data_IF_636157710419
#
_entry.id   IF_636157710419
#
_cell.length_a   1.000
_cell.length_b   1.000
_cell.length_c   1.000
_cell.angle_alpha   90.00
_cell.angle_beta   90.00
_cell.angle_gamma   90.00
#
_symmetry.space_group_name_H-M   'P 1'
#
loop_
_entity.id
_entity.type
_entity.pdbx_description
1 polymer ?
#
# COMPACT_ATOMS: atom_id res chain seq x y z
N UNK A 1 3.23 8.72 -2.07
CA UNK A 1 3.32 8.22 -3.41
C UNK A 1 2.79 9.07 -4.40
N UNK A 2 2.92 9.18 -5.68
CA UNK A 2 2.20 9.56 -6.87
C UNK A 2 2.67 8.99 -8.60
N UNK A 3 2.81 9.67 -9.40
CA UNK A 3 2.92 8.77 -10.51
C UNK A 3 3.92 10.21 -11.87
N UNK A 4 4.91 9.34 -12.01
CA UNK A 4 5.69 10.17 -13.10
C UNK A 4 6.02 9.80 -14.18
N UNK A 5 5.80 9.79 -15.67
CA UNK A 5 5.70 9.32 -16.59
C UNK A 5 5.70 7.84 -16.56
N UNK A 6 4.21 7.72 -16.28
CA UNK A 6 3.37 6.57 -16.26
C UNK A 6 4.33 5.39 -15.34
N UNK A 7 4.76 5.65 -14.63
CA UNK A 7 5.68 4.63 -13.34
C UNK A 7 4.99 5.26 -12.54
N UNK A 8 5.13 4.36 -11.20
CA UNK A 8 4.58 4.68 -9.68
C UNK A 8 5.49 5.05 -9.02
N UNK A 9 6.22 6.27 -8.25
CA UNK A 9 6.96 6.98 -7.50
C UNK A 9 6.55 6.95 -6.03
N UNK A 10 7.70 6.93 -5.43
CA UNK A 10 6.97 7.42 -3.97
C UNK A 10 8.72 7.89 -3.17
N UNK A 11 8.45 8.35 -1.63
CA UNK A 11 9.21 8.88 -1.54
C UNK A 11 9.95 8.26 -0.17
N UNK A 12 11.81 7.45 -0.53
CA UNK A 12 12.80 7.08 0.49
C UNK A 12 12.40 7.58 1.91
N UNK A 13 11.75 7.56 2.51
CA UNK A 13 11.59 8.46 4.06
C UNK A 13 12.95 8.28 5.03
N UNK A 14 13.95 7.96 4.77
CA UNK A 14 15.67 7.93 4.76
C UNK A 14 16.01 8.71 4.23
N UNK A 15 16.47 8.94 2.93
CA UNK A 15 17.08 9.43 2.11
C UNK A 15 16.51 11.03 1.67
N UNK A 16 14.94 11.11 1.86
CA UNK A 16 14.29 12.24 1.16
C UNK A 16 14.36 11.76 -0.42
N UNK A 17 14.89 10.71 -1.14
CA UNK A 17 15.12 10.51 -2.68
C UNK A 17 13.53 9.76 -3.26
N UNK A 18 13.40 10.63 -4.51
CA UNK A 18 12.08 10.08 -5.14
C UNK A 18 12.77 8.71 -5.59
N UNK A 19 12.01 7.34 -5.70
CA UNK A 19 12.29 6.20 -5.82
C UNK A 19 11.30 5.67 -6.57
N UNK A 20 11.49 5.19 -8.18
CA UNK A 20 10.34 4.48 -9.11
C UNK A 20 9.71 3.14 -8.27
N UNK A 21 8.88 3.18 -7.48
CA UNK A 21 7.90 1.52 -7.44
C UNK A 21 8.12 0.30 -8.40
N UNK A 22 8.73 -0.57 -7.82
CA UNK A 22 8.98 -1.83 -8.81
C UNK A 22 7.55 -2.52 -8.79
N UNK A 23 7.02 -3.03 -10.37
CA UNK A 23 5.85 -4.19 -10.56
C UNK A 23 6.42 -5.03 -8.92
N UNK A 24 5.53 -6.18 -8.73
CA UNK A 24 5.80 -7.19 -8.03
C UNK A 24 5.06 -8.47 -8.31
N UNK A 25 4.95 -9.47 -7.83
CA UNK A 25 4.63 -10.60 -8.02
C UNK A 25 3.59 -11.18 -7.51
N UNK A 26 3.38 -12.54 -7.40
CA UNK A 26 2.63 -13.10 -6.38
C UNK A 26 3.61 -13.47 -4.95
N UNK A 27 4.61 -13.43 -5.18
CA UNK A 27 5.86 -13.60 -4.21
C UNK A 27 6.33 -12.42 -3.00
N UNK A 28 5.51 -11.59 -3.47
CA UNK A 28 5.68 -9.91 -2.97
C UNK A 28 4.73 -8.58 -3.02
N UNK A 29 4.85 -8.45 -1.98
CA UNK A 29 3.44 -7.52 -1.83
C UNK A 29 4.11 -6.21 -1.40
N UNK A 30 3.61 -4.84 -1.66
CA UNK A 30 3.93 -3.84 -1.06
C UNK A 30 2.78 -3.55 0.57
N UNK A 31 3.30 -3.45 1.58
CA UNK A 31 2.75 -3.29 2.67
C UNK A 31 2.44 -1.71 2.57
N UNK A 32 1.01 -1.09 2.91
CA UNK A 32 0.91 -0.28 2.88
C UNK A 32 -0.32 0.41 3.82
N UNK A 33 0.37 2.00 4.35
CA UNK A 33 -0.73 2.45 5.04
C UNK A 33 -1.27 3.96 4.72
N UNK A 34 -2.55 4.22 4.72
CA UNK A 34 -3.08 5.57 4.33
C UNK A 34 -3.51 6.36 5.78
N UNK A 35 -2.86 7.59 5.69
CA UNK A 35 -2.62 8.48 6.81
C UNK A 35 -3.37 9.57 6.86
N UNK A 36 -4.27 9.85 8.07
CA UNK A 36 -4.75 11.20 8.07
C UNK A 36 -4.77 12.55 7.76
N UNK A 37 -3.27 13.00 7.32
CA UNK A 37 -2.76 13.68 6.59
C UNK A 37 -2.55 13.29 4.91
N UNK A 38 -3.09 12.28 4.18
CA UNK A 38 -3.54 11.88 3.24
C UNK A 38 -2.28 11.08 2.35
N UNK A 39 -0.84 10.67 3.41
CA UNK A 39 0.43 10.25 2.59
C UNK A 39 -0.32 8.96 2.67
N UNK A 40 0.37 8.01 1.58
CA UNK A 40 0.44 6.94 1.56
C UNK A 40 1.73 6.33 1.32
N UNK A 41 1.61 5.33 3.12
CA UNK A 41 3.63 5.20 3.50
C UNK A 41 3.55 3.72 3.23
N UNK A 42 4.44 3.10 1.94
CA UNK A 42 4.69 2.16 2.01
C UNK A 42 5.63 1.21 1.93
N UNK A 43 5.75 -0.35 2.16
CA UNK A 43 7.41 -0.87 2.42
C UNK A 43 6.85 -2.29 1.48
N UNK A 44 8.07 -2.54 0.25
CA UNK A 44 8.16 -3.48 -0.53
C UNK A 44 7.97 -5.10 1.05
N UNK A 45 7.31 -6.04 0.31
CA UNK A 45 8.04 -7.12 1.40
C UNK A 45 7.99 -8.39 0.45
N UNK A 46 9.18 -9.12 0.62
CA UNK A 46 9.19 -10.18 0.04
C UNK A 46 8.45 -11.34 0.85
N UNK A 47 7.72 -12.58 0.37
CA UNK A 47 7.25 -13.21 1.38
C UNK A 47 7.97 -14.44 1.66
N UNK A 48 8.77 -14.58 0.53
CA UNK A 48 10.27 -15.53 1.15
C UNK A 48 11.21 -15.31 1.98
N UNK A 49 11.07 -14.05 2.41
CA UNK A 49 12.32 -13.68 3.50
C UNK A 49 11.06 -14.03 4.68
N UNK A 50 12.22 -14.17 6.14
CA UNK A 50 11.69 -14.45 7.12
C UNK A 50 10.83 -13.17 7.76
N UNK A 51 9.01 -14.03 8.20
CA UNK A 51 8.58 -13.14 9.41
C UNK A 51 9.32 -12.06 9.80
N UNK A 52 10.70 -12.00 10.32
CA UNK A 52 11.49 -11.23 10.92
C UNK A 52 11.55 -10.11 10.36
N UNK A 53 11.33 -9.96 8.52
CA UNK A 53 11.76 -8.92 7.84
C UNK A 53 10.34 -8.12 7.42
N UNK A 54 9.27 -8.85 8.05
CA UNK A 54 7.69 -8.57 7.61
C UNK A 54 8.01 -7.34 8.69
N UNK A 55 7.32 -5.96 8.13
CA UNK A 55 6.92 -4.91 8.60
C UNK A 55 5.23 -4.61 8.57
N UNK A 56 4.92 -4.81 10.29
CA UNK A 56 3.37 -4.82 10.60
C UNK A 56 2.83 -3.02 10.14
N UNK A 57 1.98 -3.00 9.87
CA UNK A 57 1.15 -1.66 9.28
C UNK A 57 1.78 -0.76 10.56
N UNK A 58 1.23 -0.98 12.01
CA UNK A 58 1.45 0.04 13.07
C UNK A 58 3.17 -0.03 12.99
N UNK A 59 3.79 -0.71 12.52
CA UNK A 59 5.24 0.05 12.88
C UNK A 59 5.62 0.82 11.77
N UNK A 60 4.73 0.30 10.51
CA UNK A 60 4.93 1.21 8.85
C UNK A 60 4.84 2.62 9.34
N UNK A 61 3.69 3.29 10.17
CA UNK A 61 2.78 4.17 10.72
C UNK A 61 3.86 4.87 11.23
N UNK A 62 4.25 4.47 12.38
CA UNK A 62 5.28 4.33 13.82
C UNK A 62 4.23 4.85 14.98
N UNK A 63 3.61 3.83 15.09
CA UNK A 63 2.20 3.64 16.09
C UNK A 63 1.17 4.68 15.64
N UNK A 64 1.29 5.48 14.89
CA UNK A 64 0.22 7.19 14.39
C UNK A 64 -0.92 6.42 14.14
N UNK A 65 -2.54 6.61 13.94
CA UNK A 65 -3.70 6.53 13.24
C UNK A 65 -3.38 6.67 12.26
N UNK A 66 -4.13 5.59 11.09
CA UNK A 66 -4.34 5.19 9.92
C UNK A 66 -5.40 5.24 9.84
N UNK A 67 -6.28 5.71 8.24
CA UNK A 67 -7.55 5.65 8.02
C UNK A 67 -7.28 4.13 7.21
N UNK A 68 -6.43 3.79 6.58
CA UNK A 68 -6.75 2.63 5.98
C UNK A 68 -4.74 1.95 6.34
N UNK A 69 -4.92 0.29 5.70
CA UNK A 69 -3.95 -0.60 5.67
C UNK A 69 -4.06 -1.67 5.37
N UNK A 70 -3.33 -2.16 4.71
CA UNK A 70 -3.26 -3.33 3.75
C UNK A 70 -2.03 -3.83 2.60
N UNK A 71 -2.21 -4.70 1.68
CA UNK A 71 -1.36 -5.03 1.03
C UNK A 71 -1.67 -4.14 -0.37
N UNK A 72 -0.71 -4.36 -1.26
CA UNK A 72 -1.02 -3.67 -2.55
C UNK A 72 -0.15 -4.64 -3.57
N UNK A 73 -0.88 -4.91 -4.97
CA UNK A 73 -0.03 -5.34 -6.46
C UNK A 73 0.36 -4.77 -7.20
N UNK A 74 1.51 -3.88 -7.72
CA UNK A 74 1.76 -3.18 -9.07
C UNK A 74 2.11 -3.62 -10.38
N UNK A 75 0.99 -3.86 -10.98
CA UNK A 75 2.03 -4.96 -12.64
C UNK A 75 2.23 -3.87 -13.23
N UNK A 76 3.06 -4.11 -14.45
CA UNK A 76 3.29 -3.42 -15.29
C UNK A 76 2.73 -4.04 -16.81
N UNK A 77 1.58 -3.11 -17.39
CA UNK A 77 0.56 -3.15 -18.48
C UNK A 77 1.64 -2.47 -19.18
N UNK A 78 2.35 -2.91 -20.46
CA UNK A 78 2.84 -2.25 -21.35
C UNK A 78 4.06 -1.36 -21.00
N UNK A 79 3.56 -0.01 -21.44
CA UNK A 79 4.05 1.33 -20.81
C UNK A 79 3.78 1.92 -19.48
N UNK A 80 2.57 1.24 -19.23
CA UNK A 80 1.94 2.06 -17.83
C UNK A 80 2.03 1.10 -16.39
N UNK A 81 2.22 1.75 -15.29
CA UNK A 81 2.11 0.89 -14.31
C UNK A 81 0.80 1.25 -13.63
N UNK A 82 0.04 0.12 -13.25
CA UNK A 82 -1.06 -0.27 -12.42
C UNK A 82 -0.72 -0.83 -11.05
N UNK A 83 -1.98 -0.60 -10.39
CA UNK A 83 -2.00 -0.71 -8.80
C UNK A 83 -3.61 -2.26 -9.46
N UNK A 84 -2.80 -3.45 -9.29
CA UNK A 84 -3.89 -5.02 -9.87
C UNK A 84 -4.44 -4.93 -8.72
N UNK A 85 -4.08 -5.32 -7.71
CA UNK A 85 -4.66 -5.60 -6.31
C UNK A 85 -4.52 -4.63 -5.30
N UNK A 86 -5.81 -4.19 -4.37
CA UNK A 86 -5.40 -3.55 -2.98
C UNK A 86 -6.22 -4.81 -2.15
N UNK A 87 -5.49 -5.02 -1.46
CA UNK A 87 -6.02 -6.04 0.19
C UNK A 87 -6.09 -5.23 1.25
N UNK A 88 -7.04 -4.15 1.66
CA UNK A 88 -7.49 -3.97 3.11
C UNK A 88 -7.68 -5.23 4.10
N UNK A 89 -6.25 -5.14 4.98
CA UNK A 89 -5.93 -5.94 5.70
C UNK A 89 -5.40 -5.03 7.15
N UNK A 90 -5.51 -5.47 8.15
CA UNK A 90 -5.08 -4.90 9.40
C UNK A 90 -4.21 -6.08 10.53
N UNK A 91 -2.99 -5.81 9.99
CA UNK A 91 -1.87 -6.52 11.22
C UNK A 91 -1.59 -5.62 11.85
N UNK A 92 -2.18 -5.26 12.99
CA UNK A 92 -1.90 -4.29 13.96
C UNK A 92 -0.96 -4.88 15.80
N UNK A 93 -0.09 -4.85 15.96
CA UNK A 93 0.48 -5.16 16.63
C UNK A 93 0.01 -4.12 18.14
N UNK A 94 -0.47 -2.89 17.91
CA UNK A 94 -0.82 -1.80 18.86
C UNK A 94 -2.34 -2.06 19.44
N UNK A 95 -3.13 -2.84 18.58
CA UNK A 95 -4.75 -2.88 19.33
C UNK A 95 -5.17 -1.73 19.17
N UNK A 96 -5.02 -0.40 18.07
CA UNK A 96 -5.46 0.77 18.37
C UNK A 96 -5.74 1.06 16.86
N UNK A 97 -6.12 -0.16 16.02
CA UNK A 97 -6.57 0.52 14.80
C UNK A 97 -8.16 -0.99 14.64
N UNK A 98 -8.99 -0.55 14.27
CA UNK A 98 -10.56 -1.43 13.89
C UNK A 98 -10.45 -1.50 12.72
N UNK A 99 -10.18 -2.91 11.71
CA UNK A 99 -10.86 -2.67 10.04
C UNK A 99 -12.35 -2.25 10.82
N UNK A 100 -12.67 -1.70 9.05
CA UNK A 100 -14.01 -1.19 9.14
C UNK A 100 -14.91 -1.96 8.13
N UNK A 101 -14.19 -3.35 7.85
CA UNK A 101 -14.86 -4.05 6.85
C UNK A 101 -14.39 -3.61 5.42
N UNK A 102 -13.33 -2.79 5.60
CA UNK A 102 -12.88 -2.46 4.18
C UNK A 102 -13.12 -1.24 3.39
N UNK A 103 -14.56 -0.71 4.59
CA UNK A 103 -14.93 0.94 4.26
C UNK A 103 -13.72 1.68 3.46
N UNK A 104 -12.53 1.61 4.52
CA UNK A 104 -11.68 2.40 4.15
C UNK A 104 -11.18 2.53 2.70
N UNK A 105 -11.47 1.49 2.39
CA UNK A 105 -10.97 1.20 0.74
C UNK A 105 -10.86 2.42 -0.70
N UNK A 106 -12.19 2.64 0.36
CA UNK A 106 -12.82 3.98 -1.38
C UNK A 106 -12.19 5.24 -0.78
N UNK A 107 -12.17 5.70 0.41
CA UNK A 107 -11.18 7.31 0.13
C UNK A 107 -9.57 6.69 0.11
N UNK A 108 -9.01 5.51 0.05
CA UNK A 108 -7.85 5.21 -0.37
C UNK A 108 -7.68 5.12 -2.06
N UNK A 109 -8.97 4.41 -2.10
CA UNK A 109 -9.01 4.50 -3.77
C UNK A 109 -9.06 5.89 -4.87
N UNK A 110 -9.87 6.71 -4.04
CA UNK A 110 -10.01 8.06 -4.70
C UNK A 110 -8.15 8.65 -4.07
N UNK A 111 -7.40 8.99 -3.53
CA UNK A 111 -6.65 9.16 -3.02
C UNK A 111 -5.62 8.28 -3.86
N UNK A 112 -5.50 7.35 -4.41
CA UNK A 112 -4.71 7.06 -5.74
C UNK A 112 -5.39 7.57 -6.67
N UNK A 113 -6.91 7.61 -7.49
CA UNK A 113 -7.13 8.60 -8.81
C UNK A 113 -6.28 9.82 -8.82
N UNK A 114 -6.19 10.53 -7.58
CA UNK A 114 -5.92 11.99 -7.44
C UNK A 114 -4.59 11.80 -7.69
N UNK A 115 -3.86 10.74 -7.32
CA UNK A 115 -2.38 11.06 -7.58
C UNK A 115 -2.10 10.69 -8.61
N UNK A 116 -3.05 10.41 -9.93
CA UNK A 116 -3.17 9.67 -11.39
C UNK A 116 -2.93 8.58 -11.66
N UNK A 117 -2.90 7.44 -10.41
CA UNK A 117 -2.51 5.99 -10.48
C UNK A 117 -4.37 5.24 -10.98
N UNK A 118 -4.07 4.88 -12.16
CA UNK A 118 -4.79 3.76 -12.57
C UNK A 118 -5.38 2.67 -11.76
N UNK A 119 -6.73 2.96 -11.93
CA UNK A 119 -7.26 1.70 -10.62
C UNK A 119 -8.82 0.89 -11.70
N UNK A 120 -8.57 1.18 -12.57
CA UNK A 120 -9.86 0.92 -13.31
C UNK A 120 -9.96 -0.59 -13.36
N UNK A 121 -8.74 -1.16 -13.28
CA UNK A 121 -8.65 -2.59 -13.36
C UNK A 121 -8.52 -3.13 -11.87
N UNK A 122 -8.02 -2.46 -10.70
CA UNK A 122 -7.67 -2.66 -9.96
C UNK A 122 -8.88 -3.73 -9.23
N UNK A 123 -8.56 -4.74 -8.33
CA UNK A 123 -9.58 -5.82 -7.57
C UNK A 123 -9.34 -5.61 -6.01
N UNK A 124 -10.47 -5.21 -5.31
CA UNK A 124 -10.47 -5.18 -4.28
C UNK A 124 -11.09 -6.18 -3.72
N UNK A 125 -9.89 -6.62 -2.73
CA UNK A 125 -10.92 -7.27 -1.61
C UNK A 125 -10.23 -6.57 0.20
N UNK A 126 -11.04 -7.76 0.93
CA UNK A 126 -10.88 -7.31 2.53
C UNK A 126 -10.85 -8.44 3.30
N UNK A 127 -9.81 -8.54 4.23
CA UNK A 127 -9.58 -9.71 4.85
C UNK A 127 -9.51 -9.37 6.58
N UNK A 128 -10.59 -9.63 7.39
CA UNK A 128 -10.47 -9.74 8.43
C UNK A 128 -8.89 -10.92 9.26
N UNK A 129 -8.60 -10.90 9.99
CA UNK A 129 -7.77 -12.04 10.18
C UNK A 129 -8.87 -12.78 11.74
N UNK A 130 -9.04 -13.91 10.67
CA UNK A 130 -9.53 -15.32 11.60
C UNK A 130 -8.12 -15.46 12.56
#
# INVERSE_FOLDING_TARGET
>A
MGVHDGRLVGENLKTRRTELLKPNSTGDSYTWVYTPDGAIIYKLWDHRESHATYVRHSQLASGQPVICAGELRIIRQQQFFEVEEVIGLINDASGHYRPDGGACLVPFMRKLQDLGISTLSTRLSWRSRE
#
